data_IF_690449719134
#
_entry.id   IF_690449719134
#
_cell.length_a   1.000
_cell.length_b   1.000
_cell.length_c   1.000
_cell.angle_alpha   90.00
_cell.angle_beta   90.00
_cell.angle_gamma   90.00
#
_symmetry.space_group_name_H-M   'P 1'
#
loop_
_entity.id
_entity.type
_entity.pdbx_description
1 polymer ?
#
# COMPACT_ATOMS: atom_id res chain seq x y z
N UNK A 1 58.60 -20.71 -47.34
CA UNK A 1 57.77 -19.98 -47.59
C UNK A 1 56.46 -21.30 -46.85
N UNK A 2 56.47 -20.82 -45.56
CA UNK A 2 55.35 -21.70 -45.23
C UNK A 2 54.22 -20.66 -44.76
N UNK A 3 53.13 -21.58 -45.57
CA UNK A 3 51.87 -20.94 -44.93
C UNK A 3 51.02 -21.25 -43.78
N UNK A 4 50.93 -20.43 -42.86
CA UNK A 4 50.19 -20.68 -42.07
C UNK A 4 48.62 -21.46 -41.69
N UNK A 5 48.79 -22.88 -41.07
CA UNK A 5 47.70 -23.17 -41.27
C UNK A 5 46.24 -22.51 -40.45
N UNK A 6 45.06 -21.84 -41.57
CA UNK A 6 44.24 -21.71 -40.80
C UNK A 6 43.90 -22.73 -39.81
N UNK A 7 43.66 -22.63 -38.79
CA UNK A 7 42.57 -23.58 -37.37
C UNK A 7 41.53 -23.20 -37.62
N UNK A 8 40.55 -23.33 -38.91
CA UNK A 8 38.95 -23.31 -38.50
C UNK A 8 38.40 -23.73 -37.21
N UNK A 9 38.46 -23.15 -36.29
CA UNK A 9 37.38 -23.40 -35.42
C UNK A 9 35.85 -23.56 -35.44
N UNK A 10 35.96 -25.22 -35.30
CA UNK A 10 34.45 -25.51 -35.80
C UNK A 10 33.71 -25.02 -34.05
N UNK A 11 33.56 -24.24 -34.01
CA UNK A 11 31.85 -23.87 -33.17
C UNK A 11 31.45 -24.93 -33.13
N UNK A 12 31.34 -25.81 -32.36
CA UNK A 12 29.65 -26.54 -32.45
C UNK A 12 28.75 -25.96 -31.67
N UNK A 13 27.94 -25.30 -32.44
CA UNK A 13 26.67 -24.40 -32.22
C UNK A 13 26.17 -25.99 -31.61
N UNK A 14 25.49 -25.58 -30.50
CA UNK A 14 25.12 -26.80 -29.46
C UNK A 14 23.26 -26.66 -29.63
N UNK A 15 22.54 -26.99 -30.83
CA UNK A 15 21.65 -26.41 -31.19
C UNK A 15 20.75 -26.91 -29.51
N UNK A 16 20.48 -25.87 -28.73
CA UNK A 16 19.55 -26.10 -28.01
C UNK A 16 18.57 -25.85 -28.60
N UNK A 17 17.86 -27.57 -27.92
CA UNK A 17 16.25 -27.14 -28.57
C UNK A 17 15.41 -26.40 -27.61
N UNK A 18 14.65 -25.55 -28.15
CA UNK A 18 14.10 -24.92 -27.29
C UNK A 18 12.89 -25.61 -26.73
N UNK A 19 13.11 -25.66 -25.22
CA UNK A 19 11.58 -26.33 -24.73
C UNK A 19 10.78 -25.19 -24.73
N UNK A 20 9.54 -25.44 -25.44
CA UNK A 20 8.00 -24.48 -25.73
C UNK A 20 7.62 -24.81 -24.40
N UNK A 21 7.78 -23.60 -23.59
CA UNK A 21 7.37 -23.46 -22.29
C UNK A 21 7.51 -22.30 -21.89
N UNK A 22 6.61 -21.68 -20.56
CA UNK A 22 7.43 -20.40 -19.95
C UNK A 22 8.61 -20.24 -19.21
N UNK A 23 9.31 -19.33 -20.16
CA UNK A 23 10.82 -19.42 -19.72
C UNK A 23 11.07 -18.78 -17.58
N UNK A 24 12.06 -19.76 -17.15
CA UNK A 24 12.55 -19.65 -15.67
C UNK A 24 12.61 -18.35 -15.15
N UNK A 25 12.64 -18.07 -14.25
CA UNK A 25 12.78 -16.62 -13.45
C UNK A 25 14.60 -16.64 -13.80
N UNK A 26 14.92 -15.51 -13.97
CA UNK A 26 16.61 -14.92 -14.33
C UNK A 26 16.74 -14.05 -13.13
N UNK A 27 18.23 -14.39 -12.19
CA UNK A 27 18.48 -13.69 -11.77
C UNK A 27 19.10 -12.30 -12.16
N UNK A 28 18.56 -11.34 -12.42
CA UNK A 28 19.01 -9.99 -12.28
C UNK A 28 19.60 -9.16 -11.27
N UNK A 29 20.96 -8.90 -11.22
CA UNK A 29 21.25 -7.79 -10.29
C UNK A 29 20.69 -6.00 -10.69
N UNK A 30 19.73 -5.64 -9.50
CA UNK A 30 19.55 -4.48 -10.07
C UNK A 30 19.93 -3.64 -8.70
N UNK A 31 20.50 -2.41 -8.85
CA UNK A 31 20.56 -1.53 -7.85
C UNK A 31 19.09 -0.58 -6.85
N UNK A 32 19.12 -1.50 -5.88
CA UNK A 32 17.71 -0.56 -5.43
C UNK A 32 18.41 0.17 -4.17
N UNK A 33 17.62 1.39 -4.37
CA UNK A 33 18.00 2.22 -2.93
C UNK A 33 17.34 1.84 -1.89
N UNK A 34 18.15 1.29 -0.89
CA UNK A 34 17.28 0.60 0.57
C UNK A 34 18.27 0.85 1.66
N UNK A 35 17.43 0.44 2.89
CA UNK A 35 18.58 0.11 3.63
C UNK A 35 18.73 -1.70 3.93
N UNK A 36 19.60 -1.89 3.96
CA UNK A 36 20.09 -2.99 4.39
C UNK A 36 19.90 -3.95 6.06
N UNK A 37 19.27 -4.60 6.54
CA UNK A 37 18.78 -5.26 7.64
C UNK A 37 18.98 -6.27 8.27
N UNK A 38 19.46 -7.02 9.37
CA UNK A 38 19.94 -8.25 10.00
C UNK A 38 21.27 -8.11 9.19
N UNK A 39 21.51 -9.59 9.83
CA UNK A 39 23.32 -9.94 9.80
C UNK A 39 23.47 -11.11 8.89
N UNK A 40 24.94 -11.30 8.53
CA UNK A 40 25.01 -12.36 7.51
C UNK A 40 24.01 -12.73 6.46
N UNK A 41 23.35 -14.39 6.59
CA UNK A 41 22.26 -14.83 5.26
C UNK A 41 21.40 -14.21 5.89
N UNK A 42 20.89 -13.53 7.02
CA UNK A 42 19.50 -12.96 7.35
C UNK A 42 19.61 -11.68 7.09
N UNK A 43 20.61 -11.00 5.42
CA UNK A 43 20.32 -9.76 5.48
C UNK A 43 19.14 -9.92 4.71
N UNK A 44 18.31 -8.33 4.63
CA UNK A 44 16.89 -8.43 3.99
C UNK A 44 17.63 -7.12 3.45
N UNK A 45 16.90 -6.48 2.28
CA UNK A 45 17.26 -4.62 1.88
C UNK A 45 15.09 -4.64 1.65
N UNK A 46 15.26 -3.47 2.56
CA UNK A 46 14.36 -3.11 2.87
C UNK A 46 14.17 -1.52 2.18
N UNK A 47 13.29 -1.20 1.29
CA UNK A 47 12.80 -0.12 0.55
C UNK A 47 11.99 0.98 1.32
N UNK A 48 12.17 2.38 1.47
CA UNK A 48 11.85 3.27 2.60
C UNK A 48 9.89 3.32 1.60
N UNK A 49 9.94 3.49 0.10
CA UNK A 49 8.91 3.90 -0.34
C UNK A 49 7.93 2.84 -1.04
N UNK A 50 8.73 1.62 -0.77
CA UNK A 50 7.86 0.67 -0.34
C UNK A 50 6.83 0.15 1.27
N UNK A 51 7.84 0.10 2.07
CA UNK A 51 7.11 0.78 3.58
C UNK A 51 5.59 1.12 3.52
N UNK A 52 5.76 2.39 2.97
CA UNK A 52 5.35 3.35 2.75
C UNK A 52 4.10 3.23 2.18
N UNK A 53 3.93 2.59 0.79
CA UNK A 53 3.24 2.41 -0.38
C UNK A 53 2.38 1.08 0.49
N UNK A 54 2.72 -0.28 1.79
CA UNK A 54 2.22 -1.04 1.76
C UNK A 54 1.18 -0.71 3.09
N UNK A 55 1.92 0.80 3.90
CA UNK A 55 1.05 1.22 5.07
C UNK A 55 0.13 2.16 4.37
N UNK A 56 0.14 2.86 3.37
CA UNK A 56 -1.03 3.15 2.38
C UNK A 56 -1.79 2.35 2.51
N UNK A 57 -1.58 1.67 1.87
CA UNK A 57 -2.70 0.39 1.34
C UNK A 57 -3.48 -0.15 2.30
N UNK A 58 -2.97 -0.07 3.72
CA UNK A 58 -3.70 -0.39 4.91
C UNK A 58 -3.25 -1.51 5.22
N UNK A 59 -1.75 -1.92 4.84
CA UNK A 59 -1.07 -3.35 5.43
C UNK A 59 -0.83 -3.00 6.80
N UNK A 60 -1.18 -4.16 8.19
CA UNK A 60 -1.02 -4.29 9.31
C UNK A 60 0.65 -4.46 9.76
N UNK A 61 1.39 -3.84 10.28
CA UNK A 61 3.07 -4.35 10.53
C UNK A 61 3.56 -5.67 10.21
N UNK A 62 2.44 -6.59 10.73
CA UNK A 62 3.24 -7.86 10.54
C UNK A 62 3.30 -8.04 8.98
N UNK A 63 1.95 -7.93 8.34
CA UNK A 63 2.30 -8.00 6.59
C UNK A 63 3.52 -7.54 6.28
N UNK A 64 3.57 -6.53 6.54
CA UNK A 64 4.87 -5.25 5.86
C UNK A 64 5.94 -6.42 6.26
N UNK A 65 5.71 -6.69 7.20
CA UNK A 65 7.46 -7.84 7.99
C UNK A 65 7.41 -8.83 7.23
N UNK A 66 5.87 -9.64 6.92
CA UNK A 66 6.38 -10.58 6.44
C UNK A 66 6.35 -10.52 4.52
N UNK A 67 6.42 -9.50 4.56
CA UNK A 67 6.39 -8.93 2.75
C UNK A 67 7.91 -8.58 2.66
N UNK A 68 8.87 -8.54 3.76
CA UNK A 68 10.49 -8.05 3.59
C UNK A 68 10.78 -8.94 4.17
N UNK A 69 10.32 -10.61 4.46
CA UNK A 69 10.86 -11.23 5.78
C UNK A 69 11.83 -10.60 6.57
N UNK A 70 10.99 -10.27 7.51
CA UNK A 70 11.87 -9.28 8.45
C UNK A 70 11.12 -9.41 9.78
N UNK A 71 11.90 -9.20 10.97
CA UNK A 71 11.26 -9.50 12.38
C UNK A 71 10.04 -8.31 12.54
N UNK A 72 9.07 -8.47 13.02
CA UNK A 72 7.99 -7.48 13.37
C UNK A 72 8.90 -6.73 14.29
N UNK A 73 9.40 -6.75 15.19
CA UNK A 73 10.07 -5.65 16.17
C UNK A 73 11.69 -4.90 15.48
N UNK A 74 11.97 -5.34 14.76
CA UNK A 74 12.67 -4.62 13.66
C UNK A 74 12.42 -3.74 12.68
N UNK A 75 10.87 -4.01 12.06
CA UNK A 75 10.54 -3.58 11.37
C UNK A 75 10.53 -2.00 11.95
N UNK A 76 9.32 -2.32 13.23
CA UNK A 76 8.81 -1.15 14.16
C UNK A 76 10.17 0.07 14.24
N UNK A 77 11.25 -0.73 14.54
CA UNK A 77 12.02 -0.03 15.23
C UNK A 77 12.67 1.08 14.25
N UNK A 78 12.68 0.72 12.79
CA UNK A 78 13.77 1.24 11.62
C UNK A 78 12.56 2.09 10.97
N UNK A 79 10.96 1.53 10.79
CA UNK A 79 10.24 2.16 9.86
C UNK A 79 8.90 2.79 10.26
N UNK A 80 9.22 3.00 12.00
CA UNK A 80 7.51 3.18 12.49
C UNK A 80 7.35 4.54 12.11
N UNK A 81 7.77 5.57 11.66
CA UNK A 81 7.36 6.59 11.22
C UNK A 81 7.34 7.07 10.06
N UNK A 82 7.56 5.91 8.99
CA UNK A 82 7.66 5.54 7.34
C UNK A 82 5.98 5.24 7.46
N UNK A 83 6.00 3.81 8.33
CA UNK A 83 4.64 3.72 8.66
C UNK A 83 3.47 4.07 8.84
N UNK A 84 4.03 5.33 10.14
CA UNK A 84 2.96 5.76 10.67
C UNK A 84 2.19 7.18 9.56
N UNK A 85 2.98 7.53 8.66
CA UNK A 85 2.87 8.42 7.77
C UNK A 85 2.36 8.04 6.20
N UNK A 86 2.62 6.49 5.96
CA UNK A 86 1.54 6.00 4.99
C UNK A 86 0.38 5.97 5.59
N UNK A 87 0.02 5.28 6.78
CA UNK A 87 -1.17 5.21 7.36
C UNK A 87 -2.50 6.59 7.87
N UNK A 88 -1.55 7.43 8.06
CA UNK A 88 -2.26 9.02 7.41
C UNK A 88 -2.37 9.64 6.32
N UNK A 89 -1.72 9.09 5.50
CA UNK A 89 -2.12 9.20 3.92
C UNK A 89 -3.56 8.71 3.51
N UNK A 90 -3.74 7.31 3.84
CA UNK A 90 -4.63 6.70 4.08
C UNK A 90 -5.88 7.11 4.94
N UNK A 91 -5.60 7.63 5.87
CA UNK A 91 -6.71 8.25 6.72
C UNK A 91 -6.82 9.49 5.90
N UNK A 92 -6.21 9.91 5.22
CA UNK A 92 -6.91 11.41 4.60
C UNK A 92 -6.69 11.03 3.13
N UNK A 93 -7.25 9.93 2.24
CA UNK A 93 -7.57 9.73 1.09
C UNK A 93 -8.90 9.48 1.60
N UNK A 94 -9.14 8.31 2.47
CA UNK A 94 -10.56 7.97 3.22
C UNK A 94 -11.42 9.12 3.42
N UNK A 95 -11.15 10.17 4.26
CA UNK A 95 -11.89 11.51 4.06
C UNK A 95 -12.15 12.07 3.02
N UNK A 96 -10.84 12.72 2.16
CA UNK A 96 -11.19 13.14 0.70
C UNK A 96 -12.47 12.04 0.26
N UNK A 97 -12.16 10.99 -0.20
CA UNK A 97 -13.36 10.09 -0.45
C UNK A 97 -14.21 10.27 -0.19
N UNK A 98 -14.97 10.39 1.24
CA UNK A 98 -15.99 10.44 1.72
C UNK A 98 -16.60 11.54 1.69
N UNK A 99 -16.04 13.03 1.75
CA UNK A 99 -16.50 14.06 1.51
C UNK A 99 -17.19 14.32 0.14
N UNK A 100 -16.04 13.61 -0.63
CA UNK A 100 -16.48 13.41 -2.41
C UNK A 100 -17.76 12.83 -2.47
N UNK A 101 -18.02 12.06 -1.33
CA UNK A 101 -19.33 11.44 -1.88
C UNK A 101 -20.20 12.28 -1.26
N UNK A 102 -20.17 12.63 -0.42
CA UNK A 102 -20.81 13.29 0.38
C UNK A 102 -21.47 14.17 -0.86
N UNK A 103 -20.46 15.14 -1.16
CA UNK A 103 -20.63 16.53 -2.07
C UNK A 103 -21.25 16.39 -3.03
N UNK A 104 -21.50 14.64 -3.65
CA UNK A 104 -22.07 14.49 -4.48
C UNK A 104 -23.77 14.28 -4.32
N UNK A 105 -24.30 14.28 -2.89
CA UNK A 105 -25.52 14.15 -2.34
C UNK A 105 -26.14 12.47 -2.01
N UNK A 106 -25.14 12.14 -1.65
CA UNK A 106 -25.27 10.99 -1.02
C UNK A 106 -25.85 11.21 0.16
N UNK A 107 -26.94 11.25 0.95
CA UNK A 107 -27.76 11.32 1.97
C UNK A 107 -27.00 10.80 2.91
N UNK A 108 -27.00 9.79 2.84
CA UNK A 108 -26.71 8.41 4.04
C UNK A 108 -24.66 9.20 4.47
N UNK A 109 -24.15 9.78 3.21
CA UNK A 109 -22.89 10.03 3.98
C UNK A 109 -22.88 11.49 4.28
N UNK A 110 -24.24 12.55 3.71
CA UNK A 110 -24.06 13.65 4.26
C UNK A 110 -24.22 14.04 5.94
N UNK A 111 -25.48 12.85 6.52
CA UNK A 111 -26.03 12.40 7.55
C UNK A 111 -24.68 11.92 8.53
N UNK A 112 -23.73 11.03 8.16
CA UNK A 112 -22.72 10.85 8.65
C UNK A 112 -21.59 11.79 9.09
N UNK A 113 -21.38 12.68 8.08
CA UNK A 113 -20.36 13.37 7.96
C UNK A 113 -20.56 14.77 8.67
N UNK A 114 -22.15 14.96 8.80
CA UNK A 114 -22.89 15.89 9.80
C UNK A 114 -23.02 15.80 11.27
N UNK A 115 -23.02 14.64 11.29
CA UNK A 115 -22.92 13.69 12.84
C UNK A 115 -21.06 13.98 13.42
N UNK A 116 -20.18 13.75 12.51
CA UNK A 116 -19.04 13.50 12.99
C UNK A 116 -18.22 14.70 12.70
N UNK A 117 -18.37 16.14 12.03
CA UNK A 117 -17.47 16.39 11.49
C UNK A 117 -18.35 17.85 12.39
N UNK A 118 -19.51 17.98 11.84
CA UNK A 118 -20.35 19.63 12.26
C UNK A 118 -21.15 19.40 13.78
N UNK A 119 -20.85 18.06 14.52
CA UNK A 119 -21.44 17.87 15.84
C UNK A 119 -22.70 18.16 15.72
N UNK A 120 -23.16 17.58 14.80
CA UNK A 120 -24.85 17.59 14.72
C UNK A 120 -25.43 16.32 15.39
N UNK A 121 -26.67 16.52 16.31
CA UNK A 121 -26.87 15.37 16.86
C UNK A 121 -28.76 15.44 16.24
N UNK A 122 -28.94 14.27 16.43
CA UNK A 122 -30.76 13.79 16.35
C UNK A 122 -30.86 14.10 17.99
N UNK A 123 -31.82 15.57 18.29
CA UNK A 123 -32.37 15.53 19.59
C UNK A 123 -33.39 14.69 19.34
N UNK A 124 -33.66 13.66 20.27
CA UNK A 124 -35.20 13.06 20.93
C UNK A 124 -36.19 13.97 21.07
N UNK A 125 -37.06 13.69 19.97
CA UNK A 125 -38.37 14.31 20.05
C UNK A 125 -39.16 13.92 21.36
N UNK A 126 -38.56 14.81 22.33
CA UNK A 126 -38.99 14.55 23.64
C UNK A 126 -40.78 15.17 23.65
N UNK A 127 -42.02 14.33 23.54
CA UNK A 127 -43.23 14.67 23.40
C UNK A 127 -43.79 15.31 24.05
N UNK A 128 -42.65 16.04 25.17
CA UNK A 128 -43.35 16.82 26.30
C UNK A 128 -43.34 17.94 25.68
N UNK A 129 -42.25 18.77 24.30
CA UNK A 129 -42.10 19.55 23.59
C UNK A 129 -42.84 19.91 22.48
N UNK A 130 -44.20 19.45 22.49
CA UNK A 130 -44.86 19.81 21.30
C UNK A 130 -45.35 21.64 21.65
N UNK A 131 -44.61 22.32 21.18
CA UNK A 131 -45.08 23.47 21.00
C UNK A 131 -45.66 23.54 19.94
N UNK A 132 -47.53 23.76 20.52
CA UNK A 132 -48.65 23.62 19.73
C UNK A 132 -48.41 25.12 18.84
N UNK A 133 -48.37 24.89 17.49
CA UNK A 133 -48.53 25.84 16.47
C UNK A 133 -49.29 26.77 16.33
N UNK A 134 -49.04 27.99 16.84
CA UNK A 134 -50.01 28.84 16.70
C UNK A 134 -50.91 29.27 15.94
N UNK A 135 -50.87 28.52 14.73
CA UNK A 135 -51.86 28.52 13.48
C UNK A 135 -52.23 27.17 13.72
N UNK A 136 -52.55 26.56 14.86
CA UNK A 136 -53.51 24.76 14.88
C UNK A 136 -55.02 25.96 15.26
N UNK A 137 -55.32 26.32 13.88
CA UNK A 137 -57.14 26.54 13.96
C UNK A 137 -57.93 25.07 14.88
N UNK A 138 -58.66 25.55 15.21
CA UNK A 138 -59.46 24.30 16.14
C UNK A 138 -60.77 23.93 15.21
#
# INVERSE_FOLDING_TARGET
MSDPAVTTDEQATATATAKTGPKPKQLITVEVLGYEIGRGMNRRTVVDTDVYKLAAMGCTDSEIAIWFDVKLDTLRYNFANVIAKGREDLKQSLRMSQIKLALSGNATMLIWLGKNILGQQETPINAENTTILPWSDN
#
